data_IF_494779865965
#
_entry.id   IF_494779865965
#
_cell.length_a   1.000
_cell.length_b   1.000
_cell.length_c   1.000
_cell.angle_alpha   90.00
_cell.angle_beta   90.00
_cell.angle_gamma   90.00
#
_symmetry.space_group_name_H-M   'P 1'
#
loop_
_entity.id
_entity.type
_entity.pdbx_description
1 polymer ?
#
# COMPACT_ATOMS: atom_id res chain seq x y z
N UNK A 1 9.58 -43.22 -2.73
CA UNK A 1 10.26 -41.85 -2.76
C UNK A 1 9.06 -40.72 -3.49
N UNK A 2 8.29 -40.20 -2.52
CA UNK A 2 7.25 -39.37 -3.24
C UNK A 2 7.42 -38.01 -3.35
N UNK A 3 7.80 -37.75 -4.36
CA UNK A 3 7.94 -36.50 -4.62
C UNK A 3 6.80 -35.50 -4.04
N UNK A 4 7.28 -34.89 -2.75
CA UNK A 4 5.99 -33.48 -2.34
C UNK A 4 6.28 -32.29 -3.52
N UNK A 5 5.28 -32.55 -4.17
CA UNK A 5 4.82 -31.30 -4.99
C UNK A 5 4.60 -30.03 -4.13
N UNK A 6 5.45 -29.27 -3.79
CA UNK A 6 5.17 -28.05 -2.96
C UNK A 6 4.27 -27.14 -3.95
N UNK A 7 3.60 -26.74 -2.82
CA UNK A 7 2.41 -25.64 -4.13
C UNK A 7 3.13 -24.51 -4.08
N UNK A 8 3.03 -23.64 -5.33
CA UNK A 8 3.43 -22.77 -5.42
C UNK A 8 3.06 -21.58 -4.53
N UNK A 9 4.21 -20.65 -4.20
CA UNK A 9 3.57 -19.59 -3.80
C UNK A 9 2.51 -18.91 -4.24
N UNK A 10 2.07 -18.12 -3.29
CA UNK A 10 0.96 -17.25 -3.80
C UNK A 10 1.49 -16.59 -4.56
N UNK A 11 0.89 -16.11 -5.82
CA UNK A 11 1.49 -14.97 -6.96
C UNK A 11 2.41 -15.89 -8.20
N UNK A 12 2.60 -17.15 -7.70
CA UNK A 12 3.34 -18.11 -8.70
C UNK A 12 2.37 -19.38 -9.09
N UNK A 13 2.77 -19.49 -10.38
CA UNK A 13 2.34 -20.77 -11.56
C UNK A 13 3.55 -22.13 -10.90
N UNK A 14 2.63 -23.06 -11.47
CA UNK A 14 4.05 -23.84 -11.32
C UNK A 14 5.06 -23.78 -12.12
N UNK A 15 6.57 -24.19 -12.07
CA UNK A 15 7.56 -23.96 -13.06
C UNK A 15 7.34 -24.88 -14.34
N UNK A 16 7.63 -24.15 -15.44
CA UNK A 16 8.14 -25.12 -16.66
C UNK A 16 9.31 -24.90 -17.24
N UNK A 17 9.48 -26.01 -17.90
CA UNK A 17 11.10 -25.57 -18.82
C UNK A 17 10.94 -25.33 -19.59
N UNK A 18 12.02 -24.21 -20.25
CA UNK A 18 12.30 -23.35 -21.14
C UNK A 18 13.51 -23.66 -21.92
N UNK A 19 13.80 -23.73 -23.34
CA UNK A 19 15.35 -23.53 -23.74
C UNK A 19 15.63 -21.67 -24.08
N UNK A 20 16.68 -22.14 -23.66
CA UNK A 20 17.63 -20.55 -23.44
C UNK A 20 18.06 -20.77 -25.00
N UNK A 21 18.08 -19.49 -26.07
CA UNK A 21 18.79 -19.81 -27.43
C UNK A 21 20.18 -19.19 -27.29
N UNK A 22 20.63 -18.29 -25.91
CA UNK A 22 22.39 -18.30 -26.20
C UNK A 22 22.83 -19.61 -26.08
N UNK A 23 23.68 -19.39 -26.79
CA UNK A 23 25.15 -20.30 -26.85
C UNK A 23 25.32 -21.15 -25.47
N UNK A 24 25.29 -22.45 -25.46
CA UNK A 24 25.68 -23.01 -23.70
C UNK A 24 24.75 -22.52 -23.12
N UNK A 25 23.87 -22.36 -22.96
CA UNK A 25 22.75 -22.22 -21.18
C UNK A 25 21.93 -23.65 -21.46
N UNK A 26 21.33 -23.79 -22.56
CA UNK A 26 20.75 -25.02 -22.37
C UNK A 26 19.27 -24.97 -21.92
N UNK A 27 18.73 -26.25 -21.05
CA UNK A 27 17.77 -26.01 -20.80
C UNK A 27 17.53 -25.59 -19.55
N UNK A 28 16.18 -24.64 -19.18
CA UNK A 28 16.27 -24.24 -17.76
C UNK A 28 14.97 -23.71 -17.43
N UNK A 29 14.94 -24.19 -15.94
CA UNK A 29 14.02 -23.66 -15.40
C UNK A 29 13.06 -22.24 -15.25
N UNK A 30 11.64 -22.51 -15.58
CA UNK A 30 11.00 -20.84 -15.61
C UNK A 30 9.88 -20.71 -14.71
N UNK A 31 9.80 -19.80 -14.30
CA UNK A 31 8.40 -19.67 -13.38
C UNK A 31 7.72 -18.25 -13.83
N UNK A 32 6.34 -18.47 -13.81
CA UNK A 32 5.50 -17.62 -13.88
C UNK A 32 5.04 -16.92 -12.69
N UNK A 33 5.60 -15.51 -12.79
CA UNK A 33 5.15 -14.70 -11.78
C UNK A 33 4.25 -13.05 -11.59
N UNK A 34 2.76 -13.45 -11.03
CA UNK A 34 2.40 -12.46 -10.77
C UNK A 34 3.03 -11.16 -10.87
N UNK A 35 2.24 -10.18 -11.79
CA UNK A 35 2.74 -8.92 -11.95
C UNK A 35 0.95 -7.75 -11.13
N UNK A 36 1.84 -7.32 -11.03
CA UNK A 36 0.80 -6.23 -9.83
C UNK A 36 -0.42 -5.68 -10.47
N UNK A 37 -0.63 -5.64 -12.20
CA UNK A 37 -1.57 -5.40 -12.43
C UNK A 37 -2.43 -6.55 -12.83
N UNK A 38 -2.03 -7.67 -13.17
CA UNK A 38 -2.78 -9.13 -13.15
C UNK A 38 -2.19 -9.68 -14.14
N UNK A 39 -1.20 -9.12 -15.25
CA UNK A 39 -0.29 -9.69 -15.90
C UNK A 39 0.52 -10.86 -15.39
N UNK A 40 1.16 -11.68 -16.08
CA UNK A 40 1.80 -12.82 -15.79
C UNK A 40 3.22 -12.64 -16.47
N UNK A 41 4.46 -12.70 -15.89
CA UNK A 41 6.17 -12.56 -16.47
C UNK A 41 6.55 -13.83 -15.68
N UNK A 42 7.19 -14.71 -17.17
CA UNK A 42 7.83 -15.39 -17.28
C UNK A 42 9.49 -15.21 -16.57
N UNK A 43 10.44 -16.12 -15.79
CA UNK A 43 11.41 -15.30 -15.77
C UNK A 43 12.81 -16.10 -16.73
N UNK A 44 13.86 -15.11 -16.69
CA UNK A 44 14.42 -15.22 -17.91
C UNK A 44 15.78 -16.12 -17.31
N UNK A 45 16.89 -17.09 -18.50
CA UNK A 45 17.39 -17.96 -18.56
C UNK A 45 18.43 -17.26 -16.73
N UNK A 46 18.45 -17.93 -16.14
CA UNK A 46 19.41 -17.50 -15.13
C UNK A 46 20.89 -17.11 -15.32
N UNK A 47 21.04 -17.83 -16.52
CA UNK A 47 22.93 -17.48 -16.89
C UNK A 47 22.88 -16.21 -17.84
N UNK A 48 21.96 -16.24 -18.45
CA UNK A 48 21.60 -14.70 -19.49
C UNK A 48 21.67 -13.65 -18.18
N UNK A 49 20.79 -13.79 -16.98
CA UNK A 49 20.55 -12.54 -16.17
C UNK A 49 22.14 -12.63 -15.46
N UNK A 50 22.50 -13.49 -14.79
CA UNK A 50 23.81 -13.47 -14.75
C UNK A 50 25.09 -12.91 -15.20
N UNK A 51 25.18 -13.22 -16.41
CA UNK A 51 25.99 -12.83 -17.50
C UNK A 51 25.87 -11.03 -17.65
N UNK A 52 25.05 -10.97 -17.92
CA UNK A 52 24.26 -9.55 -17.87
C UNK A 52 24.48 -8.73 -16.79
N UNK A 53 24.51 -8.95 -15.77
CA UNK A 53 24.72 -8.34 -14.45
C UNK A 53 25.91 -8.49 -13.98
N UNK A 54 26.85 -9.55 -14.79
CA UNK A 54 28.08 -9.32 -13.90
C UNK A 54 29.30 -8.47 -15.47
N UNK A 55 28.47 -7.62 -16.56
CA UNK A 55 29.78 -7.00 -16.83
C UNK A 55 30.42 -7.55 -18.18
N UNK A 56 29.82 -9.32 -18.37
CA UNK A 56 29.77 -10.02 -19.58
C UNK A 56 29.38 -9.77 -20.89
N UNK A 57 28.91 -8.47 -20.80
CA UNK A 57 27.42 -8.16 -22.18
C UNK A 57 28.05 -7.20 -22.98
N UNK A 58 27.13 -6.66 -23.71
CA UNK A 58 27.30 -5.31 -24.23
C UNK A 58 26.85 -4.40 -23.36
N UNK A 59 26.49 -3.40 -23.24
CA UNK A 59 26.13 -2.01 -22.36
C UNK A 59 24.88 -1.82 -22.60
N UNK A 60 24.22 -2.32 -23.83
CA UNK A 60 22.42 -2.06 -24.28
C UNK A 60 22.02 -3.30 -23.23
N UNK A 61 22.50 -4.67 -23.13
CA UNK A 61 22.51 -5.91 -22.55
C UNK A 61 22.47 -6.03 -21.36
N UNK A 62 23.23 -5.17 -20.46
CA UNK A 62 23.10 -4.83 -19.15
C UNK A 62 22.30 -3.98 -18.71
N UNK A 63 21.84 -2.72 -19.48
CA UNK A 63 20.65 -1.88 -19.26
C UNK A 63 19.54 -2.43 -19.14
N UNK A 64 19.54 -3.15 -20.00
CA UNK A 64 17.98 -4.08 -20.07
C UNK A 64 17.53 -5.16 -18.72
N UNK A 65 18.88 -5.78 -18.36
CA UNK A 65 18.74 -6.67 -17.30
C UNK A 65 18.49 -5.48 -16.11
N UNK A 66 19.20 -4.38 -15.65
CA UNK A 66 19.03 -3.62 -14.57
C UNK A 66 18.02 -3.05 -14.68
N UNK A 67 16.97 -2.25 -16.02
CA UNK A 67 15.86 -2.04 -15.86
C UNK A 67 14.63 -2.94 -15.55
N UNK A 68 15.21 -4.65 -15.98
CA UNK A 68 14.52 -5.69 -15.50
C UNK A 68 14.38 -5.85 -14.26
N UNK A 69 15.59 -5.56 -13.57
CA UNK A 69 15.51 -5.70 -12.26
C UNK A 69 14.74 -5.06 -10.88
N UNK A 70 14.96 -3.87 -11.49
CA UNK A 70 13.97 -2.38 -10.84
C UNK A 70 12.23 -3.01 -11.25
N UNK A 71 12.41 -3.35 -12.20
CA UNK A 71 10.96 -3.70 -12.39
C UNK A 71 9.89 -4.63 -12.08
N UNK A 72 10.95 -5.99 -11.37
CA UNK A 72 10.91 -6.45 -10.14
C UNK A 72 10.67 -6.32 -8.50
N UNK A 73 11.60 -5.36 -8.87
CA UNK A 73 12.20 -4.56 -7.59
C UNK A 73 10.36 -4.06 -6.90
N UNK A 74 10.61 -3.00 -8.06
CA UNK A 74 9.01 -2.21 -8.45
C UNK A 74 7.74 -3.20 -7.77
N UNK A 75 7.94 -4.39 -8.18
CA UNK A 75 6.07 -4.82 -8.61
C UNK A 75 6.27 -5.59 -7.13
N UNK A 76 7.38 -6.47 -6.85
CA UNK A 76 7.65 -7.06 -5.38
C UNK A 76 6.96 -5.27 -3.99
N UNK A 77 7.14 -4.15 -4.38
CA UNK A 77 7.12 -3.26 -3.49
C UNK A 77 5.80 -3.04 -3.79
N UNK A 78 4.88 -3.08 -4.59
CA UNK A 78 3.63 -2.58 -4.83
C UNK A 78 3.05 -4.33 -4.23
N UNK A 79 3.45 -4.73 -4.40
CA UNK A 79 2.86 -5.92 -3.55
C UNK A 79 2.52 -6.32 -2.51
N UNK A 80 4.00 -5.76 -1.89
CA UNK A 80 4.48 -5.33 -0.16
C UNK A 80 3.55 -4.18 0.62
N UNK A 81 2.71 -3.34 -1.05
CA UNK A 81 1.39 -2.39 -0.36
C UNK A 81 0.45 -2.71 0.67
N UNK A 82 0.10 -4.03 0.30
CA UNK A 82 -1.07 -4.77 0.72
C UNK A 82 -2.76 -4.14 0.11
N UNK A 83 -2.09 -3.57 -1.45
CA UNK A 83 -2.94 -2.95 -1.88
C UNK A 83 -4.20 -4.43 -2.31
N UNK A 84 -5.19 -4.46 -1.92
CA UNK A 84 -5.97 -5.87 -3.00
C UNK A 84 -6.19 -5.96 -4.06
N UNK A 85 -6.15 -6.85 -4.98
CA UNK A 85 -6.56 -7.27 -6.14
C UNK A 85 -7.88 -5.86 -6.67
N UNK A 86 -8.76 -5.81 -6.31
CA UNK A 86 -9.82 -5.20 -6.22
C UNK A 86 -9.65 -3.46 -6.68
N UNK A 87 -8.19 -2.68 -5.70
CA UNK A 87 -7.56 -1.99 -6.07
C UNK A 87 -6.34 -1.18 -6.67
N UNK A 88 -5.62 -2.19 -7.24
CA UNK A 88 -4.71 -2.41 -7.81
C UNK A 88 -4.52 -1.61 -9.50
N UNK A 89 -6.05 -1.25 -9.72
CA UNK A 89 -6.37 -0.59 -11.00
C UNK A 89 -6.99 0.83 -10.65
N UNK A 90 -6.69 0.83 -9.84
CA UNK A 90 -7.31 2.32 -9.11
C UNK A 90 -6.10 3.64 -9.17
N UNK A 91 -5.93 4.35 -9.82
CA UNK A 91 -5.24 5.44 -10.20
C UNK A 91 -5.93 6.94 -10.16
N UNK A 92 -5.12 7.85 -10.19
CA UNK A 92 -6.09 9.59 -10.57
C UNK A 92 -6.53 9.60 -11.53
N UNK A 93 -6.27 8.82 -12.82
CA UNK A 93 -6.80 8.64 -13.86
C UNK A 93 -8.29 8.02 -13.84
N UNK A 94 -8.50 7.36 -13.27
CA UNK A 94 -9.55 6.14 -13.19
C UNK A 94 -10.55 6.51 -12.15
N UNK A 95 -10.21 7.88 -11.46
CA UNK A 95 -11.51 8.03 -10.64
C UNK A 95 -12.28 9.01 -11.45
N UNK A 96 -13.54 8.67 -11.58
CA UNK A 96 -14.26 9.16 -12.31
C UNK A 96 -15.19 10.51 -11.41
N UNK A 97 -14.71 11.76 -11.92
CA UNK A 97 -15.18 13.03 -11.57
C UNK A 97 -16.89 13.32 -12.06
N UNK A 98 -16.84 13.63 -13.27
CA UNK A 98 -18.31 13.56 -14.18
C UNK A 98 -18.34 14.79 -13.76
N UNK A 99 -17.35 15.57 -13.60
CA UNK A 99 -17.09 17.34 -14.08
C UNK A 99 -17.59 18.08 -12.53
N UNK A 100 -18.08 17.05 -11.67
CA UNK A 100 -18.70 17.14 -10.05
C UNK A 100 -17.01 18.09 -9.37
N UNK A 101 -17.41 19.14 -8.90
CA UNK A 101 -16.67 19.91 -8.58
C UNK A 101 -16.16 19.85 -7.24
N UNK A 102 -16.63 19.02 -6.29
CA UNK A 102 -16.47 18.43 -4.76
C UNK A 102 -15.25 17.05 -5.07
N UNK A 103 -15.50 16.06 -6.02
CA UNK A 103 -14.69 15.11 -7.12
C UNK A 103 -13.90 15.84 -7.31
N UNK A 104 -13.52 16.81 -8.34
CA UNK A 104 -12.55 16.92 -9.46
C UNK A 104 -11.61 17.69 -7.75
N UNK A 105 -11.97 18.28 -7.21
CA UNK A 105 -11.35 19.23 -5.38
C UNK A 105 -11.10 18.48 -4.81
N UNK A 106 -11.47 17.03 -4.46
CA UNK A 106 -10.29 16.22 -3.59
C UNK A 106 -9.81 14.85 -4.29
N UNK A 107 -9.43 14.70 -5.51
CA UNK A 107 -8.96 14.18 -6.52
C UNK A 107 -7.77 14.79 -6.72
N UNK A 108 -7.47 16.43 -6.86
CA UNK A 108 -6.53 17.52 -7.12
C UNK A 108 -6.00 17.65 -5.46
N UNK A 109 -6.08 17.71 -4.46
CA UNK A 109 -5.66 17.81 -3.29
C UNK A 109 -5.07 16.06 -2.95
N UNK A 110 -5.51 15.09 -3.24
CA UNK A 110 -4.80 13.92 -3.50
C UNK A 110 -3.74 13.88 -4.31
N UNK A 111 -4.08 13.76 -5.44
CA UNK A 111 -2.61 13.81 -6.52
C UNK A 111 -1.62 15.31 -6.03
N UNK A 112 -1.91 16.32 -5.72
CA UNK A 112 -0.97 17.24 -5.19
C UNK A 112 -0.20 16.79 -3.98
N UNK A 113 -0.97 15.80 -2.81
CA UNK A 113 -0.12 15.13 -2.11
C UNK A 113 1.01 14.39 -2.62
N UNK A 114 0.46 13.49 -3.81
CA UNK A 114 1.17 12.44 -3.89
C UNK A 114 2.33 12.46 -4.91
N UNK A 115 2.22 14.16 -5.73
CA UNK A 115 3.31 14.78 -6.64
C UNK A 115 4.33 15.00 -5.72
N UNK A 116 3.67 15.84 -4.92
CA UNK A 116 4.18 16.57 -3.82
C UNK A 116 5.18 15.72 -2.42
N UNK A 117 4.91 14.82 -2.53
CA UNK A 117 5.20 13.52 -1.50
C UNK A 117 6.48 13.93 -0.88
N UNK A 118 7.48 14.33 -1.33
CA UNK A 118 9.17 14.30 -0.72
C UNK A 118 9.02 15.64 0.22
N UNK A 119 8.42 16.60 -0.01
CA UNK A 119 8.27 17.49 0.75
C UNK A 119 6.85 17.54 1.99
N UNK A 120 6.08 16.76 1.93
CA UNK A 120 4.96 15.81 3.14
C UNK A 120 5.96 15.00 4.00
N UNK A 121 7.04 14.27 3.52
CA UNK A 121 7.70 13.36 3.91
C UNK A 121 8.45 13.71 4.69
N UNK A 122 9.59 14.99 4.37
CA UNK A 122 10.16 15.65 5.19
C UNK A 122 9.33 16.59 6.34
N UNK A 123 8.44 16.46 6.01
CA UNK A 123 7.74 17.95 7.19
C UNK A 123 6.40 16.23 8.49
N UNK A 124 6.72 14.98 7.91
CA UNK A 124 5.98 14.22 8.40
C UNK A 124 4.56 14.71 8.39
N UNK A 125 3.78 15.59 7.33
CA UNK A 125 2.49 15.71 7.02
C UNK A 125 1.28 14.74 7.07
N UNK A 126 0.24 14.75 7.67
CA UNK A 126 -0.54 14.13 7.03
C UNK A 126 -1.36 14.44 6.35
N UNK A 127 -3.13 13.38 6.00
CA UNK A 127 -4.09 12.93 4.93
C UNK A 127 -4.77 12.48 5.23
N UNK A 128 -5.99 13.38 5.81
CA UNK A 128 -7.10 13.10 6.20
C UNK A 128 -8.18 12.77 4.97
N UNK A 129 -8.92 11.55 4.75
CA UNK A 129 -9.95 11.44 3.79
C UNK A 129 -11.31 10.92 4.46
N UNK A 130 -11.46 12.06 4.30
CA UNK A 130 -13.29 12.16 5.60
C UNK A 130 -14.31 12.30 4.56
N UNK A 131 -15.62 11.66 4.94
CA UNK A 131 -16.75 11.70 4.36
C UNK A 131 -17.46 9.97 4.32
N UNK A 132 -18.81 10.08 3.72
CA UNK A 132 -19.53 8.87 3.71
C UNK A 132 -18.77 7.57 2.83
N UNK A 133 -19.54 6.18 3.03
CA UNK A 133 -19.31 5.15 2.62
C UNK A 133 -19.00 5.06 1.01
N UNK A 134 -18.62 4.67 0.24
CA UNK A 134 -18.98 4.56 -0.88
C UNK A 134 -18.30 5.77 -1.78
N UNK A 135 -17.98 6.99 -1.34
CA UNK A 135 -17.58 8.09 -2.42
C UNK A 135 -16.23 7.95 -3.07
N UNK A 136 -15.15 6.86 -3.00
CA UNK A 136 -14.05 6.62 -3.65
C UNK A 136 -12.68 7.25 -2.69
N UNK A 137 -12.96 7.04 -1.21
CA UNK A 137 -11.52 7.46 -0.66
C UNK A 137 -11.26 6.48 -0.53
N UNK A 138 -11.02 5.19 -0.36
CA UNK A 138 -9.87 4.17 -0.77
C UNK A 138 -9.42 4.22 -2.14
N UNK A 139 -9.94 4.56 -2.92
CA UNK A 139 -9.50 4.50 -4.37
C UNK A 139 -8.10 5.28 -4.68
N UNK A 140 -8.37 6.89 -4.04
CA UNK A 140 -7.61 7.79 -4.44
C UNK A 140 -6.92 7.87 -3.07
N UNK A 141 -6.75 7.04 -1.84
CA UNK A 141 -5.79 6.49 -1.49
C UNK A 141 -4.76 5.25 -2.05
N UNK A 142 -5.09 4.35 -2.90
CA UNK A 142 -4.57 3.83 -3.51
C UNK A 142 -3.60 4.16 -4.75
N UNK A 143 -4.20 5.25 -5.25
CA UNK A 143 -3.63 6.04 -5.81
C UNK A 143 -2.47 6.77 -5.69
N UNK A 144 -2.93 7.39 -4.79
CA UNK A 144 -1.50 7.80 -3.72
C UNK A 144 -0.44 6.63 -3.81
N UNK A 145 -0.56 6.10 -2.37
CA UNK A 145 0.30 4.94 -2.66
C UNK A 145 1.20 4.46 -3.46
N UNK A 146 0.88 4.14 -4.76
CA UNK A 146 0.97 3.74 -5.92
C UNK A 146 1.67 4.24 -6.69
N UNK A 147 1.36 5.57 -6.51
CA UNK A 147 1.87 6.98 -6.87
C UNK A 147 3.27 7.05 -6.58
N UNK A 148 3.49 7.09 -5.14
CA UNK A 148 4.61 7.11 -4.10
C UNK A 148 5.67 6.41 -4.57
N UNK A 149 4.87 5.10 -4.21
CA UNK A 149 6.06 3.87 -4.49
C UNK A 149 6.62 3.64 -5.62
N UNK A 150 6.28 4.33 -6.94
CA UNK A 150 6.89 4.56 -8.18
C UNK A 150 7.34 5.45 -8.53
N UNK A 151 6.84 6.51 -8.19
CA UNK A 151 7.99 7.69 -8.08
C UNK A 151 9.20 8.32 -7.43
N UNK A 152 8.83 7.48 -6.49
CA UNK A 152 9.76 8.08 -4.82
C UNK A 152 10.74 6.73 -4.38
N UNK A 153 10.07 5.45 -5.14
CA UNK A 153 10.79 4.22 -4.57
C UNK A 153 10.39 3.89 -2.84
N UNK A 154 9.07 4.60 -2.95
CA UNK A 154 9.03 4.99 -0.84
C UNK A 154 8.59 3.65 -0.47
N UNK A 155 8.81 2.82 0.79
CA UNK A 155 8.17 1.99 1.24
C UNK A 155 6.54 2.03 1.55
N UNK A 156 5.29 1.73 1.04
CA UNK A 156 4.33 2.12 1.26
C UNK A 156 3.59 0.89 1.74
N UNK A 157 2.27 0.92 3.16
CA UNK A 157 1.62 -0.02 3.76
C UNK A 157 -0.24 0.49 3.59
N UNK A 158 -0.61 -0.20 3.20
CA UNK A 158 -2.24 0.15 3.20
C UNK A 158 -2.92 -0.89 4.35
N UNK A 159 -3.80 -0.41 5.37
CA UNK A 159 -4.27 -1.51 6.38
C UNK A 159 -5.28 -1.03 6.57
N UNK A 160 -6.28 -1.73 7.41
CA UNK A 160 -7.84 -0.66 7.82
C UNK A 160 -7.54 -1.00 9.65
N UNK A 161 -7.89 -0.19 10.11
CA UNK A 161 -7.85 -0.11 11.90
C UNK A 161 -7.91 -1.34 12.34
N UNK A 162 -9.31 -2.44 12.00
CA UNK A 162 -9.59 -3.63 12.35
C UNK A 162 -8.21 -4.19 11.90
N UNK A 163 -7.94 -4.94 10.97
CA UNK A 163 -6.54 -5.62 10.69
C UNK A 163 -5.34 -5.08 11.93
N UNK A 164 -5.15 -4.38 12.13
CA UNK A 164 -4.06 -3.33 13.05
C UNK A 164 -4.85 -4.01 14.65
N UNK A 165 -5.72 -3.78 14.95
CA UNK A 165 -6.51 -4.76 16.03
C UNK A 165 -6.28 -6.29 16.06
N UNK A 166 -6.49 -6.68 14.88
CA UNK A 166 -6.89 -8.44 15.24
C UNK A 166 -5.37 -8.69 15.03
N UNK A 167 -4.40 -7.87 14.43
CA UNK A 167 -2.77 -8.64 14.46
C UNK A 167 -2.43 -8.47 15.82
N UNK A 168 -2.89 -7.27 16.84
CA UNK A 168 -2.42 -7.10 17.97
C UNK A 168 -3.13 -7.99 18.72
N UNK A 169 -4.25 -8.18 18.64
CA UNK A 169 -5.00 -8.85 19.79
C UNK A 169 -3.99 -10.66 19.51
N UNK A 170 -3.94 -11.12 18.13
CA UNK A 170 -3.43 -12.51 17.76
C UNK A 170 -1.73 -12.37 18.26
N UNK A 171 -0.94 -11.46 18.65
CA UNK A 171 0.19 -11.29 18.83
C UNK A 171 -0.17 -11.52 20.75
N UNK A 172 -0.61 -11.27 21.39
CA UNK A 172 -1.20 -11.70 22.85
C UNK A 172 -1.51 -13.26 23.40
N UNK A 173 -2.03 -13.73 21.97
CA UNK A 173 -2.26 -15.27 21.55
C UNK A 173 -1.23 -16.34 21.53
N UNK A 174 -0.31 -15.91 20.78
CA UNK A 174 0.83 -16.31 19.77
C UNK A 174 1.95 -16.41 21.16
N UNK A 175 2.94 -17.27 21.54
CA UNK A 175 4.07 -16.90 21.82
C UNK A 175 5.25 -16.95 20.66
N UNK A 176 4.52 -17.69 18.65
CA UNK A 176 5.59 -17.78 18.24
C UNK A 176 5.59 -16.41 16.99
N UNK A 177 4.96 -15.52 17.30
CA UNK A 177 4.61 -14.34 16.29
C UNK A 177 5.10 -13.17 16.60
N UNK A 178 5.21 -12.12 15.75
CA UNK A 178 5.74 -10.83 16.74
C UNK A 178 5.08 -10.41 17.66
N UNK A 179 5.67 -9.61 18.18
CA UNK A 179 4.97 -9.60 19.47
C UNK A 179 4.58 -8.05 19.17
N UNK A 180 3.52 -7.47 20.18
CA UNK A 180 2.66 -6.12 19.72
C UNK A 180 3.87 -4.96 19.47
N UNK A 181 5.31 -4.88 19.91
CA UNK A 181 6.04 -4.07 20.18
C UNK A 181 6.82 -3.97 18.64
N UNK A 182 7.08 -5.05 17.95
CA UNK A 182 7.26 -5.02 16.93
C UNK A 182 6.25 -5.45 15.95
N UNK A 183 5.23 -5.35 15.87
CA UNK A 183 3.68 -4.87 14.56
C UNK A 183 4.00 -3.41 14.60
N UNK A 184 3.82 -2.49 16.24
CA UNK A 184 3.59 -0.79 16.12
C UNK A 184 5.02 -0.23 15.39
N UNK A 185 6.70 -1.57 15.35
CA UNK A 185 7.69 -0.69 14.88
C UNK A 185 7.81 -0.78 13.52
N UNK A 186 7.03 -2.19 12.55
CA UNK A 186 7.22 -2.04 11.47
C UNK A 186 5.70 -1.47 11.11
N UNK A 187 4.72 -0.85 11.35
CA UNK A 187 3.96 0.06 10.93
C UNK A 187 3.75 1.56 11.31
N UNK A 188 5.54 1.51 12.13
CA UNK A 188 5.91 3.08 12.21
C UNK A 188 7.35 3.29 10.98
N UNK A 189 7.69 2.16 10.87
CA UNK A 189 8.67 2.28 9.74
C UNK A 189 8.75 2.58 8.55
N UNK A 190 7.54 2.32 8.07
CA UNK A 190 6.78 2.01 6.49
C UNK A 190 7.13 4.15 6.27
N UNK A 191 7.70 4.12 4.69
CA UNK A 191 7.33 5.97 4.27
C UNK A 191 6.19 6.18 4.64
N UNK A 192 5.32 5.49 4.03
CA UNK A 192 4.00 6.33 4.16
C UNK A 192 2.70 5.25 4.59
N UNK A 193 1.98 5.20 5.22
CA UNK A 193 1.10 4.60 6.29
C UNK A 193 -0.24 4.78 5.69
N UNK A 194 -1.06 4.04 4.95
CA UNK A 194 -2.58 4.49 5.05
C UNK A 194 -3.02 3.53 6.40
N UNK A 195 -4.22 4.24 6.91
CA UNK A 195 -4.75 3.29 7.82
C UNK A 195 -6.36 3.85 7.20
N UNK A 196 -6.75 2.74 6.94
CA UNK A 196 -8.55 2.74 6.49
C UNK A 196 -9.76 2.15 7.31
N UNK A 197 -10.72 2.21 7.36
CA UNK A 197 -11.81 2.43 7.82
C UNK A 197 -12.33 2.92 9.33
N UNK A 198 -11.20 3.80 9.49
CA UNK A 198 -11.10 4.65 11.24
C UNK A 198 -12.54 4.57 11.78
N UNK A 199 -12.90 4.25 12.94
CA UNK A 199 -13.97 4.69 13.23
C UNK A 199 -15.02 4.02 12.65
N UNK A 200 -15.11 2.71 11.66
CA UNK A 200 -16.20 1.87 11.75
C UNK A 200 -16.16 1.15 12.78
N UNK A 201 -15.59 0.67 13.61
CA UNK A 201 -15.83 -0.46 14.54
C UNK A 201 -17.12 0.41 15.51
N UNK A 202 -17.70 -0.59 16.37
CA UNK A 202 -18.77 -0.68 17.19
C UNK A 202 -18.28 -0.34 18.63
N UNK A 203 -17.66 0.70 19.19
CA UNK A 203 -16.43 0.48 20.59
C UNK A 203 -17.65 -0.17 21.49
N UNK A 204 -16.91 -1.16 22.23
CA UNK A 204 -17.28 -1.87 23.48
C UNK A 204 -17.19 -1.52 24.91
N UNK A 205 -18.07 -0.55 25.85
CA UNK A 205 -17.67 -0.71 26.99
C UNK A 205 -16.75 -0.95 27.92
N UNK A 206 -15.46 -0.21 28.24
CA UNK A 206 -14.69 -1.22 28.58
C UNK A 206 -13.47 -2.23 28.37
N UNK A 207 -14.05 -2.55 26.50
CA UNK A 207 -13.05 -3.47 26.40
C UNK A 207 -12.24 -3.37 24.91
N UNK A 208 -12.50 -1.85 24.42
CA UNK A 208 -11.87 -1.05 23.56
C UNK A 208 -10.46 -0.27 23.58
N UNK A 209 -10.11 -1.16 23.28
CA UNK A 209 -8.51 -0.54 22.93
C UNK A 209 -7.97 0.18 21.73
N UNK A 210 -9.03 0.17 20.76
CA UNK A 210 -9.08 0.94 19.42
C UNK A 210 -8.03 2.04 19.25
N UNK A 211 -8.72 3.48 20.13
CA UNK A 211 -8.79 4.31 20.41
C UNK A 211 -7.01 4.31 20.81
N UNK A 212 -6.36 3.66 21.69
CA UNK A 212 -5.38 3.73 22.58
C UNK A 212 -4.09 2.99 20.98
N UNK A 213 -4.32 2.23 20.43
CA UNK A 213 -3.78 1.58 19.43
C UNK A 213 -3.50 2.31 18.44
N UNK A 214 -4.35 2.87 17.68
CA UNK A 214 -4.32 4.14 17.02
C UNK A 214 -3.78 4.98 17.41
N UNK A 215 -3.90 5.54 18.67
CA UNK A 215 -2.84 6.90 19.12
C UNK A 215 -1.77 6.61 19.31
N UNK A 216 -1.23 5.28 19.71
CA UNK A 216 0.33 5.17 19.52
C UNK A 216 1.23 4.64 18.71
N UNK A 217 -0.14 4.26 17.66
CA UNK A 217 0.81 4.17 16.16
C UNK A 217 0.95 5.65 15.38
N UNK A 218 -0.17 6.46 15.63
CA UNK A 218 -0.25 7.77 15.09
C UNK A 218 1.15 8.67 15.57
N UNK A 219 1.45 8.27 16.95
CA UNK A 219 2.62 9.14 18.05
C UNK A 219 3.96 8.18 17.19
N UNK A 220 3.86 7.30 16.90
CA UNK A 220 5.66 6.40 16.86
C UNK A 220 5.64 7.80 15.69
N UNK A 221 4.61 7.34 14.72
CA UNK A 221 4.98 7.91 13.11
C UNK A 221 5.35 9.68 13.10
N UNK A 222 4.36 10.22 14.20
CA UNK A 222 5.10 11.39 14.50
C UNK A 222 6.24 12.04 14.84
N UNK A 223 6.84 10.89 16.01
CA UNK A 223 7.63 11.29 16.71
C UNK A 223 9.20 10.75 15.64
N UNK A 224 8.88 9.89 14.23
CA UNK A 224 9.69 9.54 13.56
C UNK A 224 9.28 10.30 12.09
N UNK A 225 8.43 11.82 12.49
CA UNK A 225 8.57 12.17 10.87
C UNK A 225 7.94 11.64 9.72
N UNK A 226 7.16 10.76 10.14
CA UNK A 226 6.71 9.95 8.89
C UNK A 226 5.25 10.79 8.50
N UNK A 227 4.82 10.51 7.59
CA UNK A 227 3.45 11.01 6.95
C UNK A 227 2.57 9.54 6.87
N UNK A 228 0.95 10.07 7.65
CA UNK A 228 0.26 9.10 7.87
C UNK A 228 -1.06 9.44 6.98
N UNK A 229 -1.78 8.82 6.17
CA UNK A 229 -2.85 8.88 5.22
C UNK A 229 -3.81 8.40 6.12
N UNK A 230 -5.13 8.92 6.85
CA UNK A 230 -5.97 8.39 7.81
C UNK A 230 -7.36 8.42 6.98
N UNK A 231 -8.67 7.22 6.77
CA UNK A 231 -9.54 6.88 5.93
C UNK A 231 -10.60 7.44 6.77
N UNK A 232 -11.25 8.08 6.99
CA UNK A 232 -12.79 7.63 7.80
C UNK A 232 -14.02 8.02 7.38
N UNK A 233 -15.00 7.13 7.62
CA UNK A 233 -16.41 8.06 7.02
C UNK A 233 -17.06 8.79 8.45
N UNK A 234 -16.30 9.17 9.56
CA UNK A 234 -16.60 9.92 10.30
C UNK A 234 -16.55 11.39 9.78
N UNK A 235 -17.12 12.70 9.90
CA UNK A 235 -16.85 13.83 9.56
C UNK A 235 -15.76 14.34 10.75
N UNK A 236 -15.14 15.35 10.44
CA UNK A 236 -13.94 16.47 11.18
C UNK A 236 -14.26 16.22 12.56
N UNK A 237 -15.99 16.31 13.08
CA UNK A 237 -16.00 16.69 14.43
C UNK A 237 -16.70 15.20 15.37
N UNK A 238 -16.86 14.32 14.71
CA UNK A 238 -16.68 12.94 15.20
C UNK A 238 -15.29 11.93 15.16
N UNK A 239 -14.97 12.21 13.92
CA UNK A 239 -13.47 11.55 13.77
C UNK A 239 -12.51 11.48 15.33
N UNK A 240 -12.44 12.71 16.24
CA UNK A 240 -11.57 12.97 17.54
C UNK A 240 -11.78 12.13 18.51
N UNK A 241 -13.23 11.48 18.55
CA UNK A 241 -14.22 10.64 19.86
C UNK A 241 -13.31 9.01 19.38
N UNK A 242 -12.91 8.73 18.43
CA UNK A 242 -12.40 7.25 17.50
C UNK A 242 -10.93 7.32 17.69
N UNK A 243 -9.79 8.27 17.45
CA UNK A 243 -8.63 7.93 17.62
C UNK A 243 -8.10 9.09 18.76
N UNK A 244 -9.11 9.68 19.80
CA UNK A 244 -8.53 10.55 20.51
C UNK A 244 -8.20 12.42 20.27
N UNK A 245 -8.41 13.25 21.18
CA UNK A 245 -8.19 14.45 20.63
C UNK A 245 -6.10 14.60 20.69
N UNK A 246 -5.32 13.77 21.19
CA UNK A 246 -3.81 14.07 21.07
C UNK A 246 -3.94 13.61 19.75
N UNK A 247 -4.44 12.04 19.49
CA UNK A 247 -4.07 11.45 17.36
C UNK A 247 -4.11 12.56 16.75
N UNK A 248 -5.35 13.25 16.54
CA UNK A 248 -5.98 14.41 16.28
C UNK A 248 -4.94 15.62 16.00
N UNK A 249 -4.82 16.34 16.98
CA UNK A 249 -3.73 17.34 16.84
C UNK A 249 -2.56 16.97 16.15
N UNK A 250 -1.79 15.69 16.53
CA UNK A 250 -0.41 15.26 15.54
C UNK A 250 -0.57 15.18 14.17
N UNK A 251 -2.07 14.39 14.18
CA UNK A 251 -2.46 15.02 12.24
C UNK A 251 -2.73 16.17 11.69
N UNK A 252 -2.99 17.14 12.56
CA UNK A 252 -3.38 18.80 12.02
C UNK A 252 -1.83 19.24 12.32
N UNK A 253 -0.90 18.81 12.89
CA UNK A 253 0.52 19.54 13.14
C UNK A 253 1.29 18.81 11.63
N UNK A 254 2.44 20.33 11.30
CA UNK A 254 2.67 20.35 10.20
C UNK A 254 1.82 20.58 8.85
N UNK A 255 0.76 20.99 9.15
CA UNK A 255 -0.17 21.75 7.65
C UNK A 255 -1.23 20.62 7.54
N UNK A 256 -0.95 19.28 8.47
CA UNK A 256 -1.77 18.38 7.93
C UNK A 256 -3.00 18.63 7.15
N UNK A 257 -3.05 17.93 6.31
CA UNK A 257 -4.13 18.08 5.06
C UNK A 257 -5.38 17.63 5.09
N UNK A 258 -6.48 17.86 4.73
CA UNK A 258 -8.21 17.17 4.54
C UNK A 258 -8.64 17.46 3.27
N UNK A 259 -9.01 15.59 2.69
CA UNK A 259 -9.54 16.27 1.43
C UNK A 259 -11.18 15.68 1.59
N UNK A 260 -11.91 16.35 1.61
CA UNK A 260 -13.61 16.26 1.53
C UNK A 260 -14.34 15.62 0.61
N UNK A 261 -15.12 14.25 0.75
CA UNK A 261 -15.43 13.01 0.13
C UNK A 261 -17.34 13.69 0.44
N UNK A 262 -17.74 14.98 0.35
CA UNK A 262 -18.94 15.72 0.59
C UNK A 262 -20.14 15.06 -0.65
N UNK A 263 -19.51 14.31 -1.54
CA UNK A 263 -20.86 13.75 -2.79
C UNK A 263 -21.16 12.13 -2.11
N UNK A 264 -23.01 11.92 -2.38
CA UNK A 264 -23.19 10.89 -2.09
C UNK A 264 -22.62 9.08 -2.90
N UNK A 265 -22.09 8.20 -2.26
CA UNK A 265 -21.78 7.04 -2.59
C UNK A 265 -22.32 6.59 -4.50
N UNK A 266 -21.51 6.66 -4.98
CA UNK A 266 -21.25 5.96 -6.27
C UNK A 266 -21.64 4.33 -6.75
N UNK A 267 -21.81 4.00 -5.49
CA UNK A 267 -22.51 2.38 -5.16
C UNK A 267 -23.88 2.45 -5.50
N UNK A 268 -24.56 3.26 -5.33
CA UNK A 268 -26.28 3.43 -4.97
C UNK A 268 -26.91 3.79 -6.20
N UNK A 269 -26.33 4.57 -7.27
CA UNK A 269 -26.12 5.07 -8.64
C UNK A 269 -26.33 3.70 -9.89
N UNK A 270 -26.18 2.36 -9.73
CA UNK A 270 -25.37 1.74 -10.56
C UNK A 270 -26.78 0.21 -10.50
N UNK A 271 -27.94 0.92 -10.96
CA UNK A 271 -29.19 0.00 -11.26
C UNK A 271 -29.84 0.55 -12.78
N UNK A 272 -29.73 0.61 -13.62
CA UNK A 272 -30.41 0.49 -14.53
C UNK A 272 -29.87 -0.59 -15.76
#
# INVERSE_FOLDING_TARGET
MTSSKLRPAPGERAPGIAKCEAPGHGQYETKQVEQFDGGWKATDCPRCRWEALNLQCDASVRDAAYAEREAEELNRDLFATGITPRFRGCTFDTFITNADSAKVRAQSICRRYAEEFEDHYRAGRALMLLGEVGNGKTHLACAILQHVVREYAAKGLIVTAEAIMQAVTDSFRSNAGPSKSDLLAELAAVDLLVIDEVGMHTPRPGKDFMPSLLHEVIDRRYQLVRPTILISNQDREQLPAFIGPRAMDRLRENGGLLAPFTWSSARVGGVA
#
